data_IF_634690358567
#
_entry.id   IF_634690358567
#
_cell.length_a   1.000
_cell.length_b   1.000
_cell.length_c   1.000
_cell.angle_alpha   90.00
_cell.angle_beta   90.00
_cell.angle_gamma   90.00
#
_symmetry.space_group_name_H-M   'P 1'
#
loop_
_entity.id
_entity.type
_entity.pdbx_description
1 polymer ?
#
# COMPACT_ATOMS: atom_id res chain seq x y z
N UNK A 1 10.99 -8.47 17.82
CA UNK A 1 9.72 -8.13 17.66
C UNK A 1 9.00 -6.37 17.25
N UNK A 2 8.84 -6.19 16.31
CA UNK A 2 8.56 -4.75 15.55
C UNK A 2 7.95 -4.67 14.38
N UNK A 3 7.23 -6.30 13.68
CA UNK A 3 6.70 -5.80 12.25
C UNK A 3 5.58 -5.56 12.72
N UNK A 4 4.52 -5.40 13.79
CA UNK A 4 3.07 -5.53 13.85
C UNK A 4 2.68 -4.10 14.13
N UNK A 5 3.17 -3.07 14.92
CA UNK A 5 2.75 -1.59 15.26
C UNK A 5 1.85 -0.76 14.08
N UNK A 6 2.95 -0.77 12.91
CA UNK A 6 2.90 0.06 11.65
C UNK A 6 1.55 -0.21 10.61
N UNK A 7 1.32 -1.49 10.83
CA UNK A 7 0.41 -2.25 9.98
C UNK A 7 -1.57 -1.74 10.41
N UNK A 8 -1.34 -1.80 11.57
CA UNK A 8 -2.78 -1.97 12.89
C UNK A 8 -3.04 -0.36 12.52
N UNK A 9 -2.67 0.49 11.97
CA UNK A 9 -2.81 1.97 12.15
C UNK A 9 -2.87 2.39 10.51
N UNK A 10 -2.76 1.92 9.31
CA UNK A 10 -2.74 2.40 8.31
C UNK A 10 -3.53 1.00 7.60
N UNK A 11 -4.84 0.66 7.97
CA UNK A 11 -5.14 -0.77 6.86
C UNK A 11 -5.48 -0.63 5.24
N UNK A 12 -4.95 0.77 4.38
CA UNK A 12 -4.90 1.50 3.51
C UNK A 12 -3.89 0.42 2.43
N UNK A 13 -2.70 0.38 3.75
CA UNK A 13 -1.39 -0.03 3.34
C UNK A 13 -1.81 -1.52 2.97
N UNK A 14 -2.67 -2.26 3.40
CA UNK A 14 -2.52 -3.69 3.51
C UNK A 14 -3.87 -3.68 2.24
N UNK A 15 -4.58 -3.37 2.49
CA UNK A 15 -5.87 -3.29 1.73
C UNK A 15 -6.46 -2.19 1.00
N UNK A 16 -6.58 -2.18 -0.36
CA UNK A 16 -7.12 -0.74 -1.28
C UNK A 16 -8.62 -0.96 -1.09
N UNK A 17 -9.35 -1.67 -0.78
CA UNK A 17 -10.72 -1.56 -0.28
C UNK A 17 -11.11 -0.80 0.55
N UNK A 18 -10.19 -0.11 1.62
CA UNK A 18 -10.28 0.42 2.88
C UNK A 18 -10.37 1.57 2.10
N UNK A 19 -10.07 2.18 1.01
CA UNK A 19 -10.39 4.04 0.47
C UNK A 19 -11.95 4.12 0.69
N UNK A 20 -11.87 5.24 1.23
CA UNK A 20 -13.11 5.95 1.66
C UNK A 20 -14.21 4.98 1.91
N UNK A 21 -13.78 4.12 2.87
CA UNK A 21 -14.65 4.23 4.26
C UNK A 21 -15.05 4.75 5.24
N UNK A 22 -14.19 5.79 5.45
CA UNK A 22 -14.45 7.19 5.91
C UNK A 22 -15.02 8.21 5.15
N UNK A 23 -16.03 9.02 5.41
CA UNK A 23 -16.42 10.28 4.89
C UNK A 23 -15.97 11.48 4.77
N UNK A 24 -14.67 11.51 5.05
CA UNK A 24 -13.52 12.67 4.61
C UNK A 24 -12.46 11.98 4.16
N UNK A 25 -11.94 13.20 3.61
CA UNK A 25 -10.32 13.11 2.61
C UNK A 25 -9.42 12.53 3.90
N UNK A 26 -9.21 10.78 4.03
CA UNK A 26 -7.68 10.93 4.55
C UNK A 26 -6.58 11.14 4.23
N UNK A 27 -5.89 11.90 5.07
CA UNK A 27 -4.37 11.94 4.82
C UNK A 27 -3.21 11.65 5.60
N UNK A 28 -2.24 10.74 5.19
CA UNK A 28 -1.49 9.77 6.43
C UNK A 28 -0.31 10.63 5.71
N UNK A 29 0.73 10.65 6.84
CA UNK A 29 2.64 10.47 6.72
C UNK A 29 2.79 10.15 7.30
N UNK A 30 3.64 9.24 7.35
CA UNK A 30 4.68 8.38 8.66
C UNK A 30 6.26 8.39 8.11
N UNK A 31 6.74 8.14 9.54
CA UNK A 31 8.41 8.32 8.98
C UNK A 31 8.63 7.35 10.16
N UNK A 32 9.09 5.72 10.18
CA UNK A 32 10.00 5.24 10.97
C UNK A 32 11.42 4.76 10.74
N UNK A 33 12.16 4.85 11.81
CA UNK A 33 13.21 4.51 11.45
C UNK A 33 13.74 3.18 12.81
N UNK A 34 13.84 2.06 12.32
CA UNK A 34 14.45 0.80 12.94
C UNK A 34 15.73 0.83 13.93
N UNK A 35 15.92 0.29 14.77
CA UNK A 35 17.76 -0.23 15.31
C UNK A 35 18.26 1.65 15.16
N UNK A 36 18.06 2.56 16.01
CA UNK A 36 18.30 3.90 16.24
C UNK A 36 20.18 3.50 16.53
N UNK A 37 21.24 3.78 15.83
CA UNK A 37 22.92 3.89 16.15
C UNK A 37 23.53 2.33 15.29
N UNK A 38 22.83 1.77 14.63
CA UNK A 38 24.06 1.12 13.73
C UNK A 38 23.57 1.19 12.36
N UNK A 39 24.63 1.71 11.85
CA UNK A 39 24.73 2.21 10.40
C UNK A 39 23.97 1.48 9.30
N UNK A 40 22.99 1.69 8.41
CA UNK A 40 22.25 0.91 7.66
C UNK A 40 20.66 0.66 7.79
N UNK A 41 20.99 1.34 9.35
CA UNK A 41 19.22 0.71 10.01
C UNK A 41 17.99 1.28 9.07
N UNK A 42 16.93 0.22 8.75
CA UNK A 42 16.14 -0.09 8.22
C UNK A 42 14.98 1.60 8.41
N UNK A 43 14.70 2.26 6.94
CA UNK A 43 14.07 3.69 7.16
C UNK A 43 13.21 3.39 6.46
N UNK A 44 11.79 3.35 6.66
CA UNK A 44 10.37 3.75 6.16
C UNK A 44 9.50 5.16 6.34
N UNK A 45 9.44 5.38 4.92
CA UNK A 45 8.44 6.54 4.74
C UNK A 45 7.24 6.07 3.95
N UNK A 46 5.79 6.67 4.00
CA UNK A 46 5.34 6.63 3.89
C UNK A 46 4.00 7.64 3.30
N UNK A 47 3.14 8.08 2.31
CA UNK A 47 2.75 9.11 2.26
C UNK A 47 1.18 8.26 1.46
N UNK A 48 -0.14 8.28 2.32
CA UNK A 48 -1.35 8.32 1.76
C UNK A 48 -2.52 9.11 1.34
N UNK A 49 -3.37 8.86 0.58
CA UNK A 49 -4.66 9.71 0.56
C UNK A 49 -5.57 8.91 0.32
N UNK A 50 -6.64 9.23 0.72
CA UNK A 50 -8.06 8.48 -0.15
C UNK A 50 -9.16 9.43 0.77
N UNK A 51 -10.29 8.98 -0.66
CA UNK A 51 -11.15 9.75 -0.37
C UNK A 51 -12.58 9.02 -1.23
N UNK A 52 -14.00 8.92 -0.41
CA UNK A 52 -14.98 8.72 -1.06
C UNK A 52 -15.38 9.66 -1.71
N UNK A 53 -16.17 9.29 -2.92
CA UNK A 53 -16.78 9.92 -3.99
C UNK A 53 -18.23 10.36 -3.97
N UNK A 54 -18.50 11.21 -3.32
CA UNK A 54 -20.32 11.54 -3.15
C UNK A 54 -20.81 11.28 -1.71
N UNK A 55 -20.01 11.16 -0.74
CA UNK A 55 -20.00 10.94 0.48
C UNK A 55 -19.12 11.47 1.54
N UNK A 56 -18.70 12.59 0.75
CA UNK A 56 -18.34 13.87 1.59
C UNK A 56 -18.59 14.10 2.27
N UNK A 57 -18.40 14.91 3.91
CA UNK A 57 -18.97 15.71 5.23
C UNK A 57 -19.23 17.07 4.57
N UNK A 58 -18.84 17.03 3.66
CA UNK A 58 -19.03 19.06 3.07
C UNK A 58 -20.63 19.21 1.71
N UNK A 59 -21.12 17.69 1.79
CA UNK A 59 -22.53 17.79 1.27
C UNK A 59 -23.46 17.85 1.97
N UNK A 60 -24.02 19.18 2.27
CA UNK A 60 -24.63 19.99 2.34
C UNK A 60 -26.42 19.23 3.00
N UNK A 61 -26.86 17.89 2.20
CA UNK A 61 -28.09 17.10 2.40
C UNK A 61 -27.93 16.16 1.97
N UNK A 62 -27.44 15.17 3.28
CA UNK A 62 -27.77 13.44 2.70
C UNK A 62 -29.07 13.09 2.62
N UNK A 63 -29.76 12.37 1.77
CA UNK A 63 -31.44 11.35 2.57
C UNK A 63 -31.40 10.42 3.04
N UNK A 64 -32.01 9.70 3.81
CA UNK A 64 -32.12 8.68 3.68
C UNK A 64 -31.86 7.30 3.36
N UNK A 65 -32.13 7.88 1.46
CA UNK A 65 -31.40 7.07 0.25
C UNK A 65 -30.91 7.15 0.11
N UNK A 66 -29.73 7.81 0.30
CA UNK A 66 -27.68 8.15 -0.14
C UNK A 66 -27.10 6.99 1.25
N UNK A 67 -27.89 6.63 2.16
CA UNK A 67 -27.21 5.69 3.28
C UNK A 67 -27.23 4.42 2.20
N UNK A 68 -28.52 4.22 1.74
CA UNK A 68 -28.47 2.91 1.16
C UNK A 68 -28.03 2.62 -0.69
N UNK A 69 -27.12 3.86 -0.88
CA UNK A 69 -26.93 3.66 -2.44
C UNK A 69 -25.04 3.57 -2.29
N UNK A 70 -24.31 2.16 -3.00
CA UNK A 70 -23.26 2.55 -3.08
C UNK A 70 -22.45 3.54 -3.79
N UNK A 71 -21.25 3.87 -3.42
CA UNK A 71 -20.37 5.01 -3.40
C UNK A 71 -19.31 4.60 -4.02
N UNK A 72 -18.57 5.26 -5.11
CA UNK A 72 -17.25 5.12 -5.18
C UNK A 72 -15.89 5.83 -4.66
N UNK A 73 -15.04 5.08 -4.12
CA UNK A 73 -13.64 6.24 -3.82
C UNK A 73 -12.45 5.28 -4.28
N UNK A 74 -11.39 6.96 -4.33
CA UNK A 74 -9.78 6.77 -4.72
C UNK A 74 -9.17 7.25 -4.23
N UNK A 75 -7.81 6.56 -4.52
CA UNK A 75 -6.71 6.81 -3.52
C UNK A 75 -5.41 6.79 -4.08
N UNK A 76 -4.20 6.96 -2.88
CA UNK A 76 -2.96 6.97 -3.59
C UNK A 76 -2.29 6.57 -2.57
N UNK A 77 -1.21 5.62 -3.10
CA UNK A 77 -0.17 5.60 -1.77
C UNK A 77 1.36 5.37 -2.38
N UNK A 78 2.43 6.49 -1.85
CA UNK A 78 3.84 6.50 -1.98
C UNK A 78 4.18 5.83 -0.78
N UNK A 79 5.14 4.85 -1.35
CA UNK A 79 6.39 4.28 0.20
C UNK A 79 7.34 4.52 -0.18
N UNK A 80 8.86 4.17 0.73
CA UNK A 80 9.88 3.99 0.19
C UNK A 80 10.76 3.07 1.33
N UNK A 81 10.83 1.89 1.85
CA UNK A 81 11.72 1.31 2.25
C UNK A 81 13.20 1.13 1.92
N UNK A 82 13.74 1.64 2.59
CA UNK A 82 15.41 1.55 3.05
C UNK A 82 16.27 0.59 3.44
N UNK A 83 16.71 -0.38 3.64
CA UNK A 83 17.67 -1.15 4.65
C UNK A 83 19.24 -1.78 3.82
N UNK A 84 19.78 -0.88 4.60
CA UNK A 84 21.23 -0.65 4.15
C UNK A 84 21.33 -0.79 1.83
N UNK A 85 21.99 -1.35 1.62
CA UNK A 85 22.08 -0.72 0.10
C UNK A 85 20.90 -0.89 -0.35
N UNK A 86 19.97 -1.78 0.49
CA UNK A 86 18.69 -2.10 -1.00
C UNK A 86 17.80 -1.06 -0.60
N UNK A 87 16.77 -0.57 -1.24
CA UNK A 87 16.10 0.20 -1.09
C UNK A 87 14.23 -0.12 -1.93
N UNK A 88 13.13 -0.31 -1.55
CA UNK A 88 12.28 -0.07 -2.52
C UNK A 88 11.64 1.02 -2.76
N UNK A 89 10.65 1.39 -3.77
CA UNK A 89 10.05 2.45 -3.78
C UNK A 89 8.57 1.94 -4.63
N UNK A 90 7.69 2.07 -4.36
CA UNK A 90 6.22 1.82 -4.28
C UNK A 90 5.31 2.80 -4.78
N UNK A 91 4.71 3.41 -5.95
CA UNK A 91 3.94 3.99 -6.05
C UNK A 91 2.68 3.60 -6.79
N UNK A 92 1.38 3.90 -6.03
CA UNK A 92 -0.29 3.24 -6.25
C UNK A 92 -1.00 3.82 -6.53
N UNK A 93 -2.13 3.99 -7.14
CA UNK A 93 -3.43 4.53 -7.38
C UNK A 93 -3.90 3.11 -6.97
N UNK A 94 -5.55 3.62 -6.46
CA UNK A 94 -6.64 2.74 -6.17
C UNK A 94 -7.90 3.11 -6.47
N UNK A 95 -8.74 2.10 -6.59
CA UNK A 95 -10.10 2.84 -6.77
C UNK A 95 -10.77 1.22 -6.21
N UNK A 96 -12.45 1.72 -5.20
CA UNK A 96 -12.82 1.21 -4.73
C UNK A 96 -14.09 1.10 -4.60
N UNK A 97 -15.37 0.38 -5.13
CA UNK A 97 -16.83 0.45 -4.95
C UNK A 97 -17.34 -0.33 -3.54
N UNK A 98 -17.93 0.77 -2.73
CA UNK A 98 -18.37 0.70 -1.53
C UNK A 98 -20.08 -0.12 -1.82
N UNK A 99 -20.56 -1.19 -1.66
CA UNK A 99 -22.04 -1.46 -1.97
C UNK A 99 -21.99 -1.63 0.06
N UNK A 100 -23.62 -0.93 -0.56
CA UNK A 100 -24.57 -1.19 0.72
C UNK A 100 -25.19 -2.32 0.79
N UNK A 101 -24.86 -3.44 1.87
CA UNK A 101 -25.84 -4.67 1.70
C UNK A 101 -26.60 -4.87 2.98
N UNK A 102 -26.51 -3.66 4.17
CA UNK A 102 -27.67 -3.68 4.41
C UNK A 102 -28.05 -2.19 4.81
N UNK A 103 -28.34 -1.40 6.16
CA UNK A 103 -28.40 0.12 6.18
C UNK A 103 -27.22 0.31 7.08
N UNK A 104 -26.80 -0.66 7.75
CA UNK A 104 -25.61 -0.52 8.74
C UNK A 104 -24.19 -1.30 8.24
N UNK A 105 -24.38 -2.19 7.45
CA UNK A 105 -23.32 -3.07 6.95
C UNK A 105 -23.08 -2.79 5.19
N UNK A 106 -21.80 -2.69 5.26
CA UNK A 106 -21.26 -2.64 4.01
C UNK A 106 -19.81 -3.20 3.13
N UNK A 107 -20.33 -3.63 1.77
CA UNK A 107 -18.90 -3.96 1.20
C UNK A 107 -18.24 -3.83 0.26
N UNK A 108 -16.50 -3.49 0.57
CA UNK A 108 -15.90 -2.78 -0.39
C UNK A 108 -15.32 -3.51 -1.03
N UNK A 109 -15.43 -3.23 -2.30
CA UNK A 109 -14.41 -4.05 -3.37
C UNK A 109 -13.12 -3.12 -3.81
N UNK A 110 -12.10 -3.20 -3.46
CA UNK A 110 -10.60 -2.62 -4.37
C UNK A 110 -10.07 -3.02 -5.09
N UNK A 111 -9.46 -2.31 -5.91
CA UNK A 111 -8.18 -2.29 -6.41
C UNK A 111 -7.51 -1.35 -7.11
N UNK A 112 -5.78 -1.87 -6.80
CA UNK A 112 -4.76 -0.94 -6.65
C UNK A 112 -3.81 -1.33 -7.81
N UNK A 113 -4.10 -0.63 -8.46
CA UNK A 113 -2.37 -0.40 -9.77
C UNK A 113 -1.24 0.45 -9.30
N UNK A 114 -0.23 -0.24 -9.79
CA UNK A 114 1.14 0.39 -9.27
C UNK A 114 2.37 -0.08 -9.93
N UNK A 115 3.34 0.63 -9.83
CA UNK A 115 4.66 0.26 -9.90
C UNK A 115 5.68 0.47 -8.65
N UNK A 116 6.63 -0.52 -8.96
CA UNK A 116 7.33 -0.67 -7.82
C UNK A 116 8.75 -1.03 -8.09
N UNK A 117 9.56 0.23 -8.02
CA UNK A 117 11.12 0.26 -7.86
C UNK A 117 12.28 -0.57 -6.98
N UNK A 118 13.04 -1.33 -6.89
CA UNK A 118 13.43 -1.82 -6.84
C UNK A 118 15.54 -1.58 -6.83
N UNK A 119 16.01 -0.90 -5.75
CA UNK A 119 17.26 -0.30 -6.32
C UNK A 119 18.62 -0.91 -5.02
N UNK A 120 19.33 -1.29 -5.38
CA UNK A 120 20.71 -1.75 -5.19
C UNK A 120 21.89 -0.87 -5.23
N UNK A 121 22.11 -0.06 -3.91
CA UNK A 121 23.81 0.31 -3.95
C UNK A 121 24.55 -0.21 -4.22
N UNK A 122 25.52 -0.77 -4.93
CA UNK A 122 26.42 -1.16 -4.78
C UNK A 122 28.02 -0.49 -4.47
N UNK A 123 27.55 1.25 -4.39
CA UNK A 123 28.59 1.80 -3.40
C UNK A 123 28.63 1.53 -1.86
N UNK A 124 27.94 0.75 -1.27
CA UNK A 124 28.05 0.32 0.06
C UNK A 124 28.25 -1.18 0.22
N UNK A 125 28.57 -2.03 -0.62
CA UNK A 125 28.90 -2.96 -0.60
C UNK A 125 30.60 -3.29 -0.59
N UNK A 126 31.68 -3.21 0.40
CA UNK A 126 32.68 -3.40 0.54
C UNK A 126 32.76 -4.95 0.51
N UNK A 127 33.70 -5.73 -0.63
CA UNK A 127 33.63 -7.53 -0.54
C UNK A 127 34.95 -6.77 -0.24
N UNK A 128 35.40 -8.23 0.23
CA UNK A 128 36.85 -8.69 0.90
C UNK A 128 38.17 -8.65 -0.20
N UNK A 129 37.53 -8.53 -1.50
CA UNK A 129 38.86 -8.55 -2.41
C UNK A 129 38.52 -7.23 -3.39
N UNK A 130 39.52 -6.22 -3.48
CA UNK A 130 39.84 -5.17 -3.50
C UNK A 130 39.75 -4.74 -5.19
N UNK A 131 38.67 -5.41 -5.73
CA UNK A 131 38.92 -5.50 -7.53
C UNK A 131 37.39 -5.58 -8.45
N UNK A 132 36.34 -5.74 -7.43
CA UNK A 132 34.92 -5.89 -7.81
C UNK A 132 33.89 -4.81 -7.78
N UNK A 133 33.79 -3.74 -8.12
CA UNK A 133 32.36 -3.32 -7.90
C UNK A 133 31.28 -3.25 -8.22
N UNK A 134 30.29 -3.45 -7.52
CA UNK A 134 29.47 -3.89 -8.01
C UNK A 134 28.11 -2.64 -8.67
N UNK A 135 27.59 -2.82 -9.35
CA UNK A 135 27.17 -1.94 -10.31
C UNK A 135 25.68 -1.24 -9.70
N UNK A 136 25.33 -0.02 -9.50
CA UNK A 136 23.90 0.40 -8.97
C UNK A 136 22.88 0.26 -9.79
N UNK A 137 21.81 -1.41 -9.49
CA UNK A 137 20.79 -1.72 -10.36
C UNK A 137 19.71 -1.10 -9.92
N UNK A 138 18.77 -0.72 -10.82
CA UNK A 138 17.06 -0.40 -10.56
C UNK A 138 16.31 -1.35 -11.55
N UNK A 139 15.42 -1.99 -10.69
CA UNK A 139 14.83 -2.57 -11.45
C UNK A 139 13.01 -1.65 -11.37
N UNK A 140 12.09 -1.99 -12.29
CA UNK A 140 11.16 -1.48 -11.77
C UNK A 140 9.93 -2.52 -12.23
N UNK A 141 8.78 -2.68 -11.63
CA UNK A 141 8.46 -3.87 -12.05
C UNK A 141 6.58 -3.46 -11.40
N UNK A 142 6.03 -3.59 -12.60
CA UNK A 142 4.12 -3.35 -12.35
C UNK A 142 3.29 -4.07 -11.32
N UNK A 143 2.98 -3.63 -11.18
CA UNK A 143 2.18 -4.53 -9.38
C UNK A 143 0.35 -3.80 -9.78
N UNK A 144 -0.88 -5.03 -9.01
CA UNK A 144 -1.54 -4.84 -8.62
C UNK A 144 -1.94 -6.02 -7.48
N UNK A 145 -2.52 -4.85 -6.58
CA UNK A 145 -3.57 -5.56 -5.96
C UNK A 145 -5.13 -5.40 -5.58
N UNK A 146 -6.22 -6.61 -5.19
CA UNK A 146 -7.44 -6.76 -5.38
C UNK A 146 -7.54 -6.92 -4.14
N UNK A 147 -8.95 -6.26 -3.08
CA UNK A 147 -9.10 -6.55 -2.02
C UNK A 147 -10.93 -6.43 -1.92
N UNK A 148 -11.03 -7.02 -0.62
CA UNK A 148 -12.48 -6.70 -0.20
C UNK A 148 -12.48 -6.57 1.44
N UNK A 149 -13.37 -5.90 1.51
CA UNK A 149 -13.40 -4.72 3.00
C UNK A 149 -14.88 -4.74 3.40
N UNK A 150 -15.57 -5.63 4.16
CA UNK A 150 -17.06 -6.05 5.20
C UNK A 150 -16.43 -5.06 5.86
N UNK A 151 -17.32 -3.99 6.59
CA UNK A 151 -17.75 -3.32 7.49
C UNK A 151 -19.07 -2.69 8.02
N UNK A 152 -18.84 -2.80 9.36
CA UNK A 152 -19.98 -2.01 9.86
C UNK A 152 -19.76 -0.55 11.13
N UNK A 153 -20.23 -0.26 11.72
CA UNK A 153 -19.96 0.69 13.04
C UNK A 153 -19.06 0.21 14.18
N UNK A 154 -18.88 -1.49 14.25
CA UNK A 154 -19.04 -1.81 15.24
C UNK A 154 -17.67 -3.18 15.50
N UNK A 155 -17.78 -3.42 13.80
CA UNK A 155 -16.51 -4.29 12.80
C UNK A 155 -16.42 -4.17 11.63
N UNK A 156 -15.19 -4.53 11.74
CA UNK A 156 -14.44 -4.70 10.25
C UNK A 156 -13.98 -5.92 10.05
N UNK A 157 -13.23 -6.32 8.77
CA UNK A 157 -13.11 -7.40 8.24
C UNK A 157 -12.92 -7.52 6.80
N UNK A 158 -11.65 -8.03 6.80
CA UNK A 158 -11.57 -7.82 4.68
C UNK A 158 -9.99 -8.94 4.92
N UNK A 159 -9.85 -9.15 2.95
CA UNK A 159 -9.17 -10.37 3.06
C UNK A 159 -8.22 -9.07 1.61
N UNK A 160 -6.94 -9.33 1.12
CA UNK A 160 -6.44 -8.77 0.25
C UNK A 160 -5.43 -9.77 -0.66
N UNK A 161 -5.03 -9.60 -2.10
CA UNK A 161 -4.26 -9.98 -2.60
C UNK A 161 -3.09 -9.36 -3.47
N UNK A 162 -2.41 -9.36 -3.25
CA UNK A 162 -1.12 -8.44 -4.16
C UNK A 162 -0.08 -8.97 -5.02
N UNK A 163 0.16 -8.59 -5.65
CA UNK A 163 1.66 -9.44 -6.65
C UNK A 163 0.68 -10.03 -7.74
N UNK A 164 -0.50 -9.69 -8.38
CA UNK A 164 -1.54 -10.08 -9.63
C UNK A 164 -0.69 -10.15 -10.89
N UNK A 165 0.11 -9.08 -11.33
CA UNK A 165 0.95 -8.71 -12.44
C UNK A 165 2.04 -9.41 -12.78
N UNK A 166 2.79 -9.75 -11.28
CA UNK A 166 4.43 -9.93 -11.84
C UNK A 166 4.73 -10.84 -10.31
N UNK A 167 4.20 -12.36 -11.39
CA UNK A 167 4.82 -13.69 -10.93
C UNK A 167 5.59 -14.75 -11.92
N UNK A 168 6.43 -14.32 -12.39
CA UNK A 168 7.39 -15.18 -13.47
C UNK A 168 8.96 -14.49 -13.00
N UNK A 169 8.91 -14.20 -11.72
CA UNK A 169 10.76 -14.59 -11.76
C UNK A 169 11.44 -15.74 -12.47
N UNK A 170 11.54 -16.25 -13.61
CA UNK A 170 12.07 -17.61 -14.38
C UNK A 170 13.55 -16.92 -14.28
N UNK A 171 13.97 -17.54 -12.70
CA UNK A 171 15.29 -17.82 -12.25
C UNK A 171 16.00 -19.56 -12.48
N UNK A 172 15.14 -19.72 -14.30
CA UNK A 172 15.63 -21.26 -14.73
C UNK A 172 17.13 -20.96 -14.83
N UNK A 173 17.84 -20.94 -13.74
CA UNK A 173 18.98 -22.22 -13.63
C UNK A 173 19.00 -23.09 -15.05
N UNK A 174 19.84 -23.08 -16.00
CA UNK A 174 20.15 -23.68 -16.86
C UNK A 174 21.14 -24.58 -16.94
N UNK A 175 21.15 -26.02 -16.60
CA UNK A 175 22.09 -27.16 -16.41
C UNK A 175 21.98 -28.00 -18.03
N UNK A 176 22.84 -27.05 -18.94
CA UNK A 176 22.48 -28.50 -20.04
C UNK A 176 23.55 -27.58 -20.99
#
# INVERSE_FOLDING_TARGET
MAQYSQYMNNNYLLNPAVAGTEDYIDVKLSYRTQWTGIEGAPKTYYASVNSSLGRLRTQSKRTLHDWSRGFHAIGGLVYRDQTGPIARTGLYGSYTYNLALTRSLRLALGVAVGMQQFSLDGSMLQLYNTSTVIANQASRVPDATVGLWLYNDNFYGGISSSQILGNQLDIAYDPG
#
